data_IF_911233267497
#
_entry.id   IF_911233267497
#
_cell.length_a   1.000
_cell.length_b   1.000
_cell.length_c   1.000
_cell.angle_alpha   90.00
_cell.angle_beta   90.00
_cell.angle_gamma   90.00
#
_symmetry.space_group_name_H-M   'P 1'
#
loop_
_entity.id
_entity.type
_entity.pdbx_description
1 polymer ?
#
# COMPACT_ATOMS: atom_id res chain seq x y z
N UNK A 1 -25.58 -47.70 7.28
CA UNK A 1 -25.16 -47.19 6.19
C UNK A 1 -25.54 -45.32 6.30
N UNK A 2 -26.16 -45.14 7.15
CA UNK A 2 -26.26 -43.33 7.23
C UNK A 2 -24.67 -43.17 8.39
N UNK A 3 -24.87 -43.56 9.37
CA UNK A 3 -23.83 -43.30 10.47
C UNK A 3 -21.95 -42.94 10.08
N UNK A 4 -21.87 -44.57 9.27
CA UNK A 4 -20.95 -44.38 8.92
C UNK A 4 -20.40 -43.44 7.62
N UNK A 5 -21.11 -42.85 6.87
CA UNK A 5 -21.03 -41.87 6.05
C UNK A 5 -20.35 -40.37 6.52
N UNK A 6 -21.19 -40.16 7.70
CA UNK A 6 -20.97 -39.19 8.78
C UNK A 6 -19.34 -39.69 9.55
N UNK A 7 -18.93 -40.48 10.04
CA UNK A 7 -17.93 -40.75 10.63
C UNK A 7 -16.54 -40.66 9.47
N UNK A 8 -16.71 -40.90 8.47
CA UNK A 8 -16.14 -40.63 7.19
C UNK A 8 -15.76 -39.36 6.81
N UNK A 9 -16.90 -38.48 7.21
CA UNK A 9 -16.22 -37.29 6.61
C UNK A 9 -16.03 -36.57 7.83
N UNK A 10 -16.46 -36.95 8.99
CA UNK A 10 -15.85 -35.88 10.54
C UNK A 10 -14.08 -36.21 10.18
N UNK A 11 -13.79 -37.69 9.76
CA UNK A 11 -12.19 -37.98 9.40
C UNK A 11 -12.03 -37.29 8.32
N UNK A 12 -12.25 -36.91 7.63
CA UNK A 12 -11.62 -36.24 6.21
C UNK A 12 -11.65 -34.33 6.83
N UNK A 13 -12.42 -34.22 7.69
CA UNK A 13 -12.54 -33.08 7.94
C UNK A 13 -11.24 -32.67 8.94
N UNK A 14 -10.93 -33.58 9.90
CA UNK A 14 -10.03 -33.54 10.67
C UNK A 14 -8.41 -33.88 9.96
N UNK A 15 -8.40 -34.50 9.30
CA UNK A 15 -7.44 -34.49 8.23
C UNK A 15 -6.86 -33.21 7.56
N UNK A 16 -7.71 -32.38 6.86
CA UNK A 16 -7.68 -31.13 6.43
C UNK A 16 -7.66 -30.02 7.05
N UNK A 17 -8.05 -30.32 8.66
CA UNK A 17 -7.54 -29.32 9.42
C UNK A 17 -6.27 -28.94 9.66
N UNK A 18 -5.92 -30.43 10.48
CA UNK A 18 -4.47 -30.94 10.57
C UNK A 18 -3.43 -30.19 9.47
N UNK A 19 -4.09 -30.34 8.10
CA UNK A 19 -3.05 -30.31 6.84
C UNK A 19 -3.07 -28.78 6.95
N UNK A 20 -3.97 -27.68 7.13
CA UNK A 20 -3.96 -26.54 7.24
C UNK A 20 -3.51 -25.93 8.33
N UNK A 21 -3.34 -26.23 9.41
CA UNK A 21 -2.63 -26.04 10.31
C UNK A 21 -1.43 -25.88 10.58
N UNK A 22 -1.02 -27.08 10.12
CA UNK A 22 0.86 -27.38 9.93
C UNK A 22 1.17 -26.27 8.12
N UNK A 23 0.31 -26.36 7.45
CA UNK A 23 1.02 -25.01 6.39
C UNK A 23 0.81 -23.43 6.89
N UNK A 24 -0.38 -23.64 7.72
CA UNK A 24 0.01 -22.06 8.77
C UNK A 24 1.21 -22.28 9.35
N UNK A 25 1.72 -23.13 9.98
CA UNK A 25 2.77 -23.35 10.97
C UNK A 25 4.13 -22.98 10.00
N UNK A 26 4.65 -23.40 9.15
CA UNK A 26 5.12 -23.44 8.13
C UNK A 26 5.31 -22.11 7.26
N UNK A 27 4.08 -21.70 7.27
CA UNK A 27 4.38 -20.43 6.30
C UNK A 27 4.29 -18.71 7.39
N UNK A 28 4.55 -19.15 8.29
CA UNK A 28 4.69 -18.20 9.49
C UNK A 28 5.75 -18.40 10.37
N UNK A 29 6.71 -19.54 9.69
CA UNK A 29 7.86 -19.54 9.89
C UNK A 29 9.00 -19.04 8.99
N UNK A 30 8.32 -19.54 7.61
CA UNK A 30 8.67 -18.46 6.48
C UNK A 30 9.16 -16.90 6.69
N UNK A 31 7.69 -16.63 7.07
CA UNK A 31 7.74 -14.98 7.24
C UNK A 31 8.23 -14.56 8.30
N UNK A 32 8.62 -15.20 9.76
CA UNK A 32 9.65 -14.57 10.52
C UNK A 32 11.04 -14.78 9.97
N UNK A 33 11.41 -15.85 9.41
CA UNK A 33 12.69 -15.73 8.81
C UNK A 33 13.37 -14.62 7.94
N UNK A 34 12.33 -14.50 7.11
CA UNK A 34 12.45 -13.77 6.01
C UNK A 34 12.30 -11.96 6.29
N UNK A 35 11.58 -11.65 7.51
CA UNK A 35 11.88 -10.12 8.44
C UNK A 35 13.31 -9.95 9.12
N UNK A 36 13.59 -11.55 9.72
CA UNK A 36 14.69 -11.29 10.56
C UNK A 36 16.10 -11.14 9.44
N UNK A 37 15.75 -11.87 8.35
CA UNK A 37 17.05 -11.33 7.05
C UNK A 37 16.81 -9.91 6.34
N UNK A 38 15.58 -9.30 6.10
CA UNK A 38 15.57 -7.69 6.06
C UNK A 38 16.31 -7.06 7.35
N UNK A 39 15.59 -7.23 8.19
CA UNK A 39 16.41 -6.55 9.60
C UNK A 39 17.99 -5.97 9.81
N UNK A 40 18.44 -7.57 9.63
CA UNK A 40 19.97 -7.73 9.18
C UNK A 40 20.21 -6.89 8.20
N UNK A 41 19.43 -7.08 6.70
CA UNK A 41 20.03 -6.27 5.66
C UNK A 41 19.53 -4.94 5.92
N UNK A 42 18.60 -4.30 6.52
CA UNK A 42 18.29 -2.50 7.35
C UNK A 42 19.86 -2.09 7.81
N UNK A 43 20.35 -3.58 9.00
CA UNK A 43 21.28 -2.89 9.89
C UNK A 43 22.82 -2.83 9.25
N UNK A 44 23.29 -3.66 8.23
CA UNK A 44 24.29 -3.44 7.30
C UNK A 44 24.18 -1.91 6.75
N UNK A 45 22.79 -1.39 5.82
CA UNK A 45 22.67 -0.35 5.11
C UNK A 45 22.96 0.96 6.31
N UNK A 46 22.08 0.45 7.31
CA UNK A 46 22.87 1.65 8.38
C UNK A 46 24.22 1.96 8.37
N UNK A 47 25.40 0.62 9.05
CA UNK A 47 25.85 1.00 9.24
C UNK A 47 27.09 1.50 8.16
N UNK A 48 26.90 1.41 7.27
CA UNK A 48 27.39 1.51 5.56
C UNK A 48 26.79 2.99 5.44
N UNK A 49 25.92 3.85 5.50
CA UNK A 49 25.18 5.06 5.49
C UNK A 49 25.99 6.01 6.53
N UNK A 50 26.47 5.26 7.88
CA UNK A 50 27.37 6.02 9.13
C UNK A 50 28.41 6.40 8.56
N UNK A 51 29.76 5.31 8.02
CA UNK A 51 30.38 5.50 7.76
C UNK A 51 31.32 6.83 6.68
N UNK A 52 30.07 6.91 5.99
CA UNK A 52 30.11 7.79 4.69
C UNK A 52 30.05 9.10 5.49
N UNK A 53 29.42 9.74 6.53
CA UNK A 53 29.35 10.80 7.43
C UNK A 53 30.42 11.15 8.18
N UNK A 54 31.58 10.48 8.44
CA UNK A 54 32.33 11.24 9.38
C UNK A 54 33.97 12.48 8.59
N UNK A 55 33.46 12.52 7.12
CA UNK A 55 34.44 13.01 6.56
C UNK A 55 34.34 14.62 6.06
N UNK A 56 32.85 14.89 6.28
CA UNK A 56 33.05 16.50 5.91
C UNK A 56 32.34 17.58 7.34
N UNK A 57 33.19 17.74 7.78
CA UNK A 57 33.52 18.43 8.77
C UNK A 57 33.71 19.74 8.05
N UNK A 58 32.98 20.77 7.30
CA UNK A 58 33.58 22.34 7.01
C UNK A 58 32.73 23.14 6.75
N UNK A 59 32.10 24.17 7.23
CA UNK A 59 31.50 25.72 7.20
C UNK A 59 30.43 25.81 6.41
N UNK A 60 29.82 26.65 7.26
CA UNK A 60 28.85 27.68 6.61
C UNK A 60 27.50 27.51 6.25
N UNK A 61 26.68 28.42 6.60
CA UNK A 61 24.85 28.61 6.60
C UNK A 61 25.25 29.71 5.95
N UNK A 62 24.00 30.42 5.08
CA UNK A 62 23.02 30.46 4.53
C UNK A 62 22.72 30.93 3.16
N UNK A 63 21.90 30.05 2.32
CA UNK A 63 20.93 30.78 1.39
C UNK A 63 20.23 29.40 0.46
N UNK A 64 19.31 29.69 0.67
CA UNK A 64 18.00 29.20 -0.17
C UNK A 64 18.66 29.14 -1.76
N UNK A 65 18.74 27.80 -2.41
CA UNK A 65 17.63 27.02 -3.34
C UNK A 65 17.91 25.62 -3.71
N UNK A 66 16.65 25.42 -4.16
CA UNK A 66 16.83 23.60 -5.36
C UNK A 66 17.42 22.41 -4.99
N UNK A 67 16.92 21.60 -5.17
CA UNK A 67 16.93 20.10 -5.76
C UNK A 67 17.93 19.42 -4.55
N UNK A 68 17.15 18.22 -3.93
CA UNK A 68 17.41 17.31 -3.53
C UNK A 68 15.97 16.52 -3.46
N UNK A 69 15.69 15.41 -5.04
CA UNK A 69 16.37 14.39 -4.82
C UNK A 69 16.58 13.40 -3.41
N UNK A 70 16.03 13.18 -2.92
CA UNK A 70 15.77 11.99 -2.02
C UNK A 70 14.75 10.37 -2.47
N UNK A 71 15.96 10.11 -3.13
CA UNK A 71 15.70 8.79 -3.70
C UNK A 71 16.28 8.09 -2.48
N UNK A 72 14.99 7.88 -1.25
CA UNK A 72 15.98 6.48 -0.45
C UNK A 72 14.69 6.04 -0.43
N UNK A 73 14.92 4.34 -0.06
CA UNK A 73 14.63 3.13 -0.31
C UNK A 73 12.98 2.37 -0.54
N UNK A 74 13.04 1.91 -1.32
CA UNK A 74 11.89 1.12 -1.80
C UNK A 74 11.90 -0.59 -0.50
N UNK A 75 11.31 -0.09 0.61
CA UNK A 75 11.21 -1.31 1.46
C UNK A 75 9.35 -1.14 1.46
N UNK A 76 9.41 -2.45 0.73
CA UNK A 76 7.99 -3.28 0.52
C UNK A 76 7.86 -3.43 2.21
N UNK A 77 6.83 -2.91 2.32
CA UNK A 77 6.41 -2.75 4.02
C UNK A 77 6.33 -1.24 4.56
N UNK A 78 7.22 -0.37 3.67
CA UNK A 78 7.25 1.07 4.49
C UNK A 78 6.02 2.06 5.03
N UNK A 79 5.73 2.17 5.68
CA UNK A 79 4.84 3.48 6.31
C UNK A 79 5.34 4.29 5.90
N UNK A 80 4.66 4.97 5.02
CA UNK A 80 5.03 6.70 4.99
C UNK A 80 4.07 7.64 5.27
N UNK A 81 4.64 8.62 5.67
CA UNK A 81 3.66 9.93 5.69
C UNK A 81 3.71 10.17 4.33
N UNK A 82 2.47 10.58 4.27
CA UNK A 82 1.91 11.41 2.58
C UNK A 82 1.65 12.90 3.18
N UNK A 83 2.60 13.63 2.44
CA UNK A 83 2.07 15.03 3.03
C UNK A 83 1.65 15.72 1.26
N UNK A 84 1.14 16.73 1.49
CA UNK A 84 0.77 18.01 0.57
C UNK A 84 1.68 18.92 0.12
N UNK A 85 1.65 19.81 -0.89
CA UNK A 85 3.17 20.43 -1.57
C UNK A 85 3.00 21.27 -0.54
N UNK A 86 2.20 21.52 0.10
CA UNK A 86 2.23 22.60 1.10
C UNK A 86 3.11 21.85 2.57
N UNK A 87 3.37 20.66 2.51
CA UNK A 87 4.17 20.51 3.69
C UNK A 87 3.27 19.87 4.86
N UNK A 88 1.71 20.11 4.75
CA UNK A 88 0.18 19.23 5.81
C UNK A 88 0.23 17.69 5.19
N UNK A 89 0.28 17.29 6.56
CA UNK A 89 -0.14 15.82 6.55
C UNK A 89 -1.68 15.20 6.26
N UNK A 90 -1.34 14.45 4.74
CA UNK A 90 -3.00 14.22 4.19
C UNK A 90 -2.99 12.75 4.70
N UNK A 91 -2.70 11.97 4.90
CA UNK A 91 -2.48 10.78 5.72
C UNK A 91 -0.89 9.97 6.05
N UNK A 92 -1.67 8.69 5.88
CA UNK A 92 -0.19 7.65 6.56
C UNK A 92 -0.66 6.53 5.12
N UNK A 93 0.33 5.93 4.47
CA UNK A 93 0.64 5.48 2.80
C UNK A 93 1.30 4.10 3.72
N UNK A 94 0.67 2.99 3.52
CA UNK A 94 1.09 1.61 3.73
C UNK A 94 1.19 0.88 2.06
N UNK A 95 2.09 0.68 1.52
CA UNK A 95 2.54 0.20 0.17
C UNK A 95 3.28 -1.24 0.96
N UNK A 96 2.79 -2.41 0.54
CA UNK A 96 2.98 -3.70 0.52
C UNK A 96 3.19 -3.97 -1.19
N UNK A 97 3.55 -5.53 -1.43
CA UNK A 97 3.71 -5.89 -2.77
C UNK A 97 2.64 -5.85 -3.64
N UNK A 98 1.67 -5.61 -3.22
CA UNK A 98 0.32 -5.95 -3.92
C UNK A 98 -0.91 -4.90 -3.52
N UNK A 99 -0.56 -4.24 -1.84
CA UNK A 99 -2.12 -3.62 -1.26
C UNK A 99 -0.90 -2.25 -1.44
N UNK A 100 -1.73 -1.47 -1.78
CA UNK A 100 -1.77 0.22 -1.18
C UNK A 100 -2.77 0.27 -0.65
N UNK A 101 -2.24 0.76 0.64
CA UNK A 101 -3.40 1.36 1.82
C UNK A 101 -3.13 2.81 2.33
N UNK A 102 -3.85 3.63 2.22
CA UNK A 102 -3.49 4.75 2.35
C UNK A 102 -4.80 4.98 3.61
N UNK A 103 -4.66 5.63 5.13
CA UNK A 103 -5.38 6.17 6.50
C UNK A 103 -5.10 7.61 6.51
N UNK A 104 -6.40 7.84 5.79
CA UNK A 104 -6.68 9.54 5.74
C UNK A 104 -6.30 10.04 6.93
N UNK A 105 -5.29 11.36 7.12
CA UNK A 105 -5.81 12.09 8.26
C UNK A 105 -6.70 12.48 9.29
N UNK A 106 -6.88 12.37 10.34
CA UNK A 106 -8.09 12.63 11.09
C UNK A 106 -8.60 14.29 10.75
N UNK A 107 -7.67 15.27 10.62
CA UNK A 107 -7.69 16.65 9.93
C UNK A 107 -8.10 16.98 8.70
N UNK A 108 -8.49 15.70 7.86
CA UNK A 108 -9.05 16.12 6.65
C UNK A 108 -10.43 15.29 6.89
N UNK A 109 -11.42 16.05 6.07
CA UNK A 109 -12.59 15.61 6.47
C UNK A 109 -13.21 15.25 4.77
N UNK A 110 -13.05 14.25 4.00
CA UNK A 110 -13.27 14.13 3.01
C UNK A 110 -14.30 13.31 2.40
N UNK A 111 -15.08 14.17 2.10
CA UNK A 111 -16.60 13.28 1.47
C UNK A 111 -16.84 13.13 0.44
N UNK A 112 -17.76 11.45 0.13
CA UNK A 112 -17.85 11.06 -1.80
C UNK A 112 -17.99 12.14 -2.41
N UNK A 113 -18.44 13.14 -2.35
CA UNK A 113 -19.14 14.05 -3.27
C UNK A 113 -18.14 14.95 -3.72
N UNK A 114 -17.07 15.47 -2.84
CA UNK A 114 -15.79 16.19 -3.09
C UNK A 114 -15.05 16.08 -4.48
N UNK A 115 -15.37 16.79 -5.22
CA UNK A 115 -14.95 16.72 -6.92
C UNK A 115 -13.62 15.68 -7.36
N UNK A 116 -12.96 16.55 -6.66
CA UNK A 116 -11.06 15.93 -6.61
C UNK A 116 -11.16 14.58 -5.94
N UNK A 117 -11.87 14.14 -5.18
CA UNK A 117 -12.30 12.41 -4.81
C UNK A 117 -13.18 11.91 -5.84
N UNK A 118 -14.16 12.39 -6.06
CA UNK A 118 -15.01 11.37 -6.78
C UNK A 118 -14.77 11.56 -8.38
N UNK A 119 -14.58 12.62 -8.93
CA UNK A 119 -14.57 12.24 -10.53
C UNK A 119 -13.21 12.13 -10.80
N UNK A 120 -11.99 13.07 -10.11
CA UNK A 120 -10.81 12.53 -10.84
C UNK A 120 -10.01 11.02 -10.29
N UNK A 121 -10.24 11.17 -8.21
CA UNK A 121 -9.65 9.79 -8.47
C UNK A 121 -10.17 8.62 -8.71
N UNK A 122 -11.24 8.55 -8.08
CA UNK A 122 -12.54 7.48 -8.75
C UNK A 122 -12.68 7.14 -9.83
N UNK A 123 -13.34 7.91 -10.57
CA UNK A 123 -13.77 8.00 -11.92
C UNK A 123 -12.70 7.79 -12.86
N UNK A 124 -12.04 8.88 -12.86
CA UNK A 124 -11.04 9.20 -14.12
C UNK A 124 -9.49 8.47 -13.41
N UNK A 125 -9.12 8.06 -13.13
CA UNK A 125 -8.37 7.31 -12.31
C UNK A 125 -8.34 5.48 -11.79
N UNK A 126 -8.78 5.13 -11.05
CA UNK A 126 -9.10 3.88 -10.44
C UNK A 126 -10.38 3.03 -11.57
N UNK A 127 -11.40 3.65 -11.51
CA UNK A 127 -12.36 3.34 -12.77
C UNK A 127 -11.60 2.81 -13.85
N UNK A 128 -10.81 3.76 -14.58
CA UNK A 128 -10.35 3.53 -15.84
C UNK A 128 -8.83 2.83 -15.56
N UNK A 129 -8.76 2.29 -14.53
CA UNK A 129 -7.59 1.16 -14.87
C UNK A 129 -7.93 -0.14 -14.40
N UNK A 130 -9.00 -0.45 -13.63
CA UNK A 130 -10.15 -1.56 -13.19
C UNK A 130 -10.94 -1.98 -14.81
N UNK A 131 -11.18 -0.93 -15.45
CA UNK A 131 -11.54 -1.13 -16.63
C UNK A 131 -10.59 -1.66 -17.47
N UNK A 132 -9.71 -1.33 -17.81
CA UNK A 132 -8.71 -1.59 -18.24
C UNK A 132 -7.96 -2.99 -17.84
N UNK A 133 -8.32 -3.21 -16.89
CA UNK A 133 -7.35 -5.08 -16.41
C UNK A 133 -8.71 -5.50 -16.58
N UNK A 134 -10.19 -4.84 -16.53
CA UNK A 134 -11.38 -6.25 -16.71
C UNK A 134 -11.10 -6.75 -18.47
N UNK A 135 -10.90 -5.74 -19.24
CA UNK A 135 -10.87 -5.77 -20.80
C UNK A 135 -9.28 -6.53 -21.12
N UNK A 136 -8.40 -6.78 -20.74
CA UNK A 136 -7.42 -7.66 -20.74
C UNK A 136 -7.78 -8.60 -20.15
N UNK A 137 -8.75 -9.04 -19.05
CA UNK A 137 -8.80 -10.12 -18.42
C UNK A 137 -9.82 -10.80 -19.20
N UNK A 138 -10.88 -10.29 -19.94
CA UNK A 138 -11.23 -11.09 -21.05
C UNK A 138 -10.75 -11.21 -22.59
N UNK A 139 -9.55 -10.75 -22.62
CA UNK A 139 -8.67 -10.55 -23.94
C UNK A 139 -7.80 -12.02 -23.32
N UNK A 140 -7.91 -12.50 -22.41
CA UNK A 140 -7.20 -13.27 -22.29
C UNK A 140 -5.54 -12.99 -21.73
N UNK A 141 -5.11 -11.60 -21.75
CA UNK A 141 -3.96 -10.67 -20.90
C UNK A 141 -3.60 -10.55 -19.87
N UNK A 142 -4.64 -11.23 -18.98
CA UNK A 142 -4.09 -10.74 -17.53
C UNK A 142 -5.24 -11.91 -17.32
N UNK A 143 -4.82 -12.46 -16.02
CA UNK A 143 -5.31 -14.12 -15.18
C UNK A 143 -6.63 -13.51 -14.56
N UNK A 144 -7.46 -13.95 -14.47
CA UNK A 144 -8.49 -13.55 -13.64
C UNK A 144 -8.32 -13.61 -11.95
N UNK A 145 -9.03 -12.57 -11.09
CA UNK A 145 -8.47 -12.21 -9.88
C UNK A 145 -7.12 -11.13 -9.37
N UNK A 146 -6.48 -11.08 -10.72
CA UNK A 146 -5.16 -10.08 -11.08
C UNK A 146 -6.10 -8.86 -11.23
N UNK A 147 -7.18 -8.40 -11.72
CA UNK A 147 -7.36 -7.30 -11.89
C UNK A 147 -7.37 -5.65 -10.95
N UNK A 148 -6.84 -4.90 -11.37
CA UNK A 148 -7.10 -3.65 -10.04
C UNK A 148 -8.02 -3.60 -9.16
N UNK A 149 -8.20 -3.80 -8.31
CA UNK A 149 -9.49 -3.50 -7.05
C UNK A 149 -8.80 -2.11 -6.37
N UNK A 150 -10.09 -1.78 -5.86
CA UNK A 150 -10.30 -0.84 -4.96
C UNK A 150 -11.23 -0.56 -4.02
N UNK A 151 -10.82 -0.47 -2.88
CA UNK A 151 -12.44 -0.20 -1.66
C UNK A 151 -11.82 1.04 -0.78
N UNK A 152 -12.86 1.90 -0.20
CA UNK A 152 -13.05 3.14 0.29
C UNK A 152 -13.84 2.62 1.36
N UNK A 153 -12.74 2.71 2.12
CA UNK A 153 -14.04 2.73 4.19
C UNK A 153 -14.13 3.80 4.45
N UNK A 154 -15.57 4.15 4.91
CA UNK A 154 -15.92 5.36 5.51
C UNK A 154 -16.09 5.19 6.93
N UNK A 155 -16.21 6.39 7.42
CA UNK A 155 -15.96 6.51 9.10
C UNK A 155 -17.38 7.87 9.15
N UNK A 156 -18.96 7.98 9.40
CA UNK A 156 -19.58 8.79 9.59
C UNK A 156 -19.54 9.93 8.61
N UNK A 157 -19.57 8.80 7.36
CA UNK A 157 -19.61 9.82 6.03
C UNK A 157 -18.44 10.24 5.37
N UNK A 158 -17.31 10.52 6.27
CA UNK A 158 -16.10 10.92 5.36
C UNK A 158 -14.86 9.50 5.21
N UNK A 159 -14.00 9.67 4.70
CA UNK A 159 -13.47 8.81 4.00
C UNK A 159 -12.43 8.64 4.99
N UNK A 160 -12.16 7.22 5.30
CA UNK A 160 -11.39 7.19 6.63
C UNK A 160 -9.72 6.24 6.13
N UNK A 161 -10.05 5.56 5.18
CA UNK A 161 -9.30 4.96 4.41
C UNK A 161 -9.38 4.30 2.66
N UNK A 162 -8.47 4.55 1.88
CA UNK A 162 -8.08 4.14 0.57
C UNK A 162 -7.61 2.90 0.60
N UNK A 163 -7.86 1.69 -0.01
CA UNK A 163 -7.35 0.42 0.06
C UNK A 163 -7.58 0.25 -2.22
N UNK A 164 -6.03 -0.20 -2.39
CA UNK A 164 -6.14 -0.17 -3.79
C UNK A 164 -5.01 -1.36 -3.62
N UNK A 165 -5.66 -3.00 -4.78
CA UNK A 165 -5.23 -4.08 -4.67
C UNK A 165 -4.71 -4.02 -5.96
N UNK A 166 -3.54 -5.00 -6.26
CA UNK A 166 -3.67 -5.55 -7.59
C UNK A 166 -2.91 -4.40 -8.63
N UNK A 167 -2.19 -3.95 -7.94
CA UNK A 167 -1.38 -2.86 -9.07
C UNK A 167 -0.47 -2.88 -9.49
N UNK A 168 0.14 -4.20 -9.45
CA UNK A 168 1.47 -5.05 -10.09
C UNK A 168 2.32 -4.38 -10.77
N UNK A 169 2.82 -3.23 -11.02
CA UNK A 169 4.09 -2.76 -11.62
C UNK A 169 4.32 -0.95 -10.93
N UNK A 170 5.44 -1.12 -10.50
CA UNK A 170 5.60 0.52 -10.04
C UNK A 170 5.47 1.49 -10.51
N UNK A 171 5.33 1.23 -12.15
CA UNK A 171 4.35 2.60 -12.74
C UNK A 171 2.96 2.80 -12.34
N UNK A 172 2.28 1.89 -12.05
CA UNK A 172 0.96 2.03 -11.43
C UNK A 172 1.04 2.20 -10.02
N UNK A 173 2.29 2.29 -9.19
CA UNK A 173 2.06 2.21 -7.70
C UNK A 173 2.30 3.92 -7.91
N UNK A 174 2.94 4.33 -8.24
CA UNK A 174 3.64 5.86 -8.29
C UNK A 174 2.47 6.64 -9.04
N UNK A 175 1.43 5.73 -10.14
CA UNK A 175 0.36 6.90 -10.89
C UNK A 175 -0.94 6.86 -9.71
N UNK A 176 -0.98 5.60 -9.05
CA UNK A 176 -1.58 5.85 -7.73
C UNK A 176 -1.53 7.03 -6.61
N UNK A 177 -0.91 6.61 -6.28
CA UNK A 177 -0.19 7.40 -4.93
C UNK A 177 -0.09 8.70 -5.47
N UNK A 178 0.23 9.15 -6.73
CA UNK A 178 0.15 10.73 -7.36
C UNK A 178 -1.04 11.62 -7.39
N UNK A 179 -1.89 10.46 -7.88
CA UNK A 179 -3.44 10.35 -7.67
C UNK A 179 -3.96 10.74 -6.52
N UNK A 180 -3.83 10.24 -6.15
CA UNK A 180 -4.68 10.16 -4.72
C UNK A 180 -3.76 11.19 -3.79
N UNK A 181 -2.70 11.49 -3.68
CA UNK A 181 -2.12 12.84 -3.18
C UNK A 181 -2.55 13.97 -4.45
N UNK A 182 -2.35 13.50 -5.06
CA UNK A 182 -3.33 15.43 -5.37
C UNK A 182 -4.82 15.76 -5.27
N UNK A 183 -5.60 14.54 -4.73
CA UNK A 183 -7.10 14.71 -4.78
C UNK A 183 -7.23 15.08 -3.34
N UNK A 184 -6.03 14.81 -2.44
CA UNK A 184 -5.73 14.89 -0.90
C UNK A 184 -5.17 16.51 -0.76
N UNK A 185 -4.90 16.63 -1.30
CA UNK A 185 -3.69 17.84 -1.20
C UNK A 185 -5.01 19.37 -1.79
N UNK A 186 -5.52 18.77 -2.86
CA UNK A 186 -6.48 19.80 -3.54
C UNK A 186 -7.66 20.37 -2.64
N UNK A 187 -8.41 19.49 -1.81
CA UNK A 187 -9.23 19.29 -1.14
C UNK A 187 -8.37 19.73 0.52
N UNK A 188 -7.36 19.39 0.76
CA UNK A 188 -7.00 19.95 1.59
C UNK A 188 -6.50 21.58 1.40
N UNK A 189 -6.22 22.04 0.41
CA UNK A 189 -6.02 23.22 0.24
C UNK A 189 -7.31 24.41 -0.08
N UNK A 190 -8.62 23.53 -0.03
CA UNK A 190 -9.70 24.03 0.36
C UNK A 190 -9.96 24.38 1.48
N UNK A 191 -10.01 23.59 2.41
CA UNK A 191 -10.36 23.33 3.46
C UNK A 191 -9.61 24.43 4.67
N UNK A 192 -8.78 25.05 4.21
CA UNK A 192 -8.42 26.04 5.16
C UNK A 192 -8.29 27.85 5.23
#
# INVERSE_FOLDING_TARGET
MSEEFGEEKLKKLAMVKSYLERRIEELSGEIESLRLLVSIVDGQLAAKSFKTLETVKKEEKPKVVEVAKEEKPKELGAVRNLRGKSGNLLGMLTVTQDEIRLTVSPELRITSDMKPFSSFLIKKVLDAMVKVDKEDVEAGKLEPGRELSYDIVYEGGEVREIIVRNYRDERRLREVISSIRWALDTISSSQR
#
